data_IF_969619576230
#
_entry.id   IF_969619576230
#
_cell.length_a   1.000
_cell.length_b   1.000
_cell.length_c   1.000
_cell.angle_alpha   90.00
_cell.angle_beta   90.00
_cell.angle_gamma   90.00
#
_symmetry.space_group_name_H-M   'P 1'
#
loop_
_entity.id
_entity.type
_entity.pdbx_description
1 polymer ?
#
# COMPACT_ATOMS: atom_id res chain seq x y z
N UNK A 1 2.47 -21.36 14.57
CA UNK A 1 2.56 -19.99 13.37
C UNK A 1 3.22 -20.41 12.73
N UNK A 2 2.59 -20.81 12.14
CA UNK A 2 3.65 -21.05 10.58
C UNK A 2 3.67 -19.58 10.08
N UNK A 3 4.63 -19.22 9.87
CA UNK A 3 5.03 -17.80 9.27
C UNK A 3 5.04 -17.61 7.79
N UNK A 4 3.66 -17.49 6.85
CA UNK A 4 3.50 -17.66 5.51
C UNK A 4 5.09 -16.98 4.89
N UNK A 5 5.95 -18.27 4.78
CA UNK A 5 7.99 -17.60 4.07
C UNK A 5 6.97 -17.53 2.42
N UNK A 6 6.30 -18.14 1.67
CA UNK A 6 5.47 -17.66 0.33
C UNK A 6 4.96 -16.50 0.29
N UNK A 7 4.49 -15.77 0.99
CA UNK A 7 4.53 -14.20 0.92
C UNK A 7 6.01 -13.23 1.21
N UNK A 8 6.68 -13.50 1.90
CA UNK A 8 8.06 -13.05 1.87
C UNK A 8 8.67 -12.85 0.52
N UNK A 9 8.84 -14.26 -0.32
CA UNK A 9 9.51 -14.60 -1.61
C UNK A 9 8.66 -13.62 -2.71
N UNK A 10 7.35 -14.02 -2.58
CA UNK A 10 6.47 -12.97 -3.50
C UNK A 10 7.16 -11.58 -3.22
N UNK A 11 7.19 -10.75 -2.14
CA UNK A 11 6.94 -9.39 -2.14
C UNK A 11 8.57 -9.25 -2.42
N UNK A 12 9.67 -9.93 -2.06
CA UNK A 12 11.04 -9.89 -2.56
C UNK A 12 10.98 -9.94 -4.30
N UNK A 13 10.46 -11.05 -4.71
CA UNK A 13 10.50 -10.63 -6.42
C UNK A 13 9.90 -9.55 -7.17
N UNK A 14 8.79 -8.89 -6.41
CA UNK A 14 8.29 -7.95 -6.75
C UNK A 14 8.72 -6.71 -6.68
N UNK A 15 9.64 -6.45 -6.12
CA UNK A 15 10.25 -5.69 -5.36
C UNK A 15 11.34 -5.47 -6.02
N UNK A 16 11.87 -6.99 -6.80
CA UNK A 16 13.58 -7.00 -7.52
C UNK A 16 12.84 -6.62 -9.14
N UNK A 17 11.81 -7.10 -9.33
CA UNK A 17 11.13 -6.53 -10.55
C UNK A 17 10.96 -5.04 -10.66
N UNK A 18 10.43 -3.87 -9.76
CA UNK A 18 10.15 -2.82 -9.89
C UNK A 18 11.47 -2.34 -9.80
N UNK A 19 12.26 -2.48 -9.18
CA UNK A 19 13.54 -1.92 -8.86
C UNK A 19 14.39 -2.05 -10.38
N UNK A 20 14.09 -2.92 -10.56
CA UNK A 20 14.92 -3.46 -12.53
C UNK A 20 14.41 -2.39 -13.28
N UNK A 21 12.96 -2.49 -13.69
CA UNK A 21 12.16 -1.33 -14.12
C UNK A 21 12.05 0.07 -14.08
N UNK A 22 12.85 0.23 -13.13
CA UNK A 22 12.68 2.02 -12.52
C UNK A 22 13.89 2.13 -12.76
N UNK A 23 15.33 1.28 -12.73
CA UNK A 23 16.51 1.97 -13.35
C UNK A 23 16.33 1.72 -14.72
N UNK A 24 15.24 0.98 -15.69
CA UNK A 24 16.12 0.63 -16.85
C UNK A 24 14.63 1.74 -17.61
N UNK A 25 13.79 1.99 -16.82
CA UNK A 25 12.83 3.20 -17.82
C UNK A 25 13.17 4.68 -17.30
N UNK A 26 13.61 4.67 -15.80
CA UNK A 26 13.83 6.21 -15.44
C UNK A 26 15.11 6.53 -15.64
N UNK A 27 15.98 5.39 -16.17
CA UNK A 27 17.96 5.61 -15.49
C UNK A 27 18.17 6.12 -14.32
N UNK A 28 17.60 5.71 -13.17
CA UNK A 28 17.52 5.62 -11.92
C UNK A 28 19.39 4.85 -11.68
N UNK A 29 19.82 5.67 -10.89
CA UNK A 29 21.03 4.64 -9.66
C UNK A 29 20.08 3.66 -9.06
N UNK A 30 21.03 2.72 -9.00
CA UNK A 30 20.35 1.62 -8.36
C UNK A 30 19.84 1.96 -6.35
N UNK A 31 20.84 2.58 -6.07
CA UNK A 31 20.52 3.57 -4.53
C UNK A 31 18.99 4.20 -4.64
N UNK A 32 18.60 5.16 -5.89
CA UNK A 32 17.47 5.59 -6.04
C UNK A 32 16.13 4.66 -5.95
N UNK A 33 16.67 3.64 -7.09
CA UNK A 33 15.43 2.52 -7.33
C UNK A 33 15.23 2.04 -6.23
N UNK A 34 16.18 1.59 -5.19
CA UNK A 34 15.77 0.49 -3.87
C UNK A 34 15.05 1.88 -2.99
N UNK A 35 15.46 2.68 -2.74
CA UNK A 35 14.81 3.94 -2.17
C UNK A 35 13.32 3.68 -2.11
N UNK A 36 12.82 4.31 -3.69
CA UNK A 36 12.17 4.24 -4.10
C UNK A 36 11.00 3.02 -3.93
N UNK A 37 11.60 1.40 -4.27
CA UNK A 37 11.32 0.66 -4.10
C UNK A 37 10.21 0.38 -2.54
N UNK A 38 10.91 0.87 -1.54
CA UNK A 38 10.71 0.54 -0.30
C UNK A 38 9.58 1.25 0.37
N UNK A 39 9.36 2.71 -0.32
CA UNK A 39 8.73 3.94 -0.48
C UNK A 39 7.32 3.11 -0.88
N UNK A 40 7.43 2.51 -2.80
CA UNK A 40 6.40 1.96 -2.99
C UNK A 40 5.59 1.26 -2.32
N UNK A 41 6.23 0.21 -1.52
CA UNK A 41 5.54 -0.94 -0.42
C UNK A 41 5.09 -0.84 0.87
N UNK A 42 5.96 0.81 1.33
CA UNK A 42 4.92 1.02 2.76
C UNK A 42 4.19 2.43 2.07
N UNK A 43 4.32 2.44 1.02
CA UNK A 43 2.49 2.86 0.73
C UNK A 43 1.59 2.41 0.34
N UNK A 44 1.76 0.99 -0.35
CA UNK A 44 0.55 -0.03 -0.55
C UNK A 44 0.52 -0.53 0.28
N UNK A 45 1.00 -1.19 1.52
CA UNK A 45 0.41 -1.61 2.77
C UNK A 45 -0.01 -0.13 3.49
N UNK A 46 -0.40 0.89 3.17
CA UNK A 46 -1.26 1.81 4.15
C UNK A 46 -1.86 2.09 2.69
N UNK A 47 -2.36 1.97 1.57
CA UNK A 47 -3.29 1.85 0.43
C UNK A 47 -4.33 1.09 1.25
N UNK A 48 -4.15 -0.24 1.98
CA UNK A 48 -4.83 -1.54 1.96
C UNK A 48 -6.02 -0.54 3.06
N UNK A 49 -5.43 0.20 3.82
CA UNK A 49 -6.15 1.48 4.66
C UNK A 49 -7.21 2.49 3.94
N UNK A 50 -8.25 1.94 2.55
CA UNK A 50 -8.87 2.91 2.01
C UNK A 50 -9.57 3.69 2.71
N UNK A 51 -9.55 5.29 2.11
CA UNK A 51 -10.37 6.24 2.32
C UNK A 51 -11.76 5.96 1.88
N UNK A 52 -13.08 5.89 3.29
CA UNK A 52 -14.18 5.42 2.99
C UNK A 52 -14.72 6.38 3.23
N UNK A 53 -16.09 6.68 2.67
CA UNK A 53 -16.91 7.73 2.79
C UNK A 53 -18.00 6.80 3.68
N UNK A 54 -18.69 7.43 4.84
CA UNK A 54 -19.60 6.58 5.59
C UNK A 54 -20.96 7.26 5.55
N UNK A 55 -21.72 6.74 4.50
CA UNK A 55 -22.90 7.83 5.06
C UNK A 55 -24.03 7.03 6.29
N UNK A 56 -24.82 7.59 8.03
CA UNK A 56 -25.03 6.81 8.61
C UNK A 56 -26.10 8.04 9.15
N UNK A 57 -27.19 7.21 10.10
CA UNK A 57 -28.66 7.82 10.72
C UNK A 57 -28.40 7.39 12.01
N UNK A 58 -28.31 8.54 12.62
CA UNK A 58 -27.94 8.44 14.19
C UNK A 58 -29.58 8.14 14.79
N UNK A 59 -29.21 7.79 15.66
CA UNK A 59 -30.64 7.20 16.43
C UNK A 59 -31.37 8.36 16.47
N UNK A 60 -30.68 10.05 17.48
CA UNK A 60 -31.76 10.86 17.07
C UNK A 60 -32.03 11.50 15.89
N UNK A 61 -32.32 10.60 14.50
CA UNK A 61 -32.56 10.98 13.46
C UNK A 61 -31.76 12.41 12.59
N UNK A 62 -30.34 12.44 12.99
CA UNK A 62 -29.88 12.76 12.08
C UNK A 62 -28.67 12.06 11.53
N UNK A 63 -29.01 12.36 10.04
CA UNK A 63 -28.00 12.00 8.95
C UNK A 63 -26.88 12.86 8.87
N UNK A 64 -25.70 11.77 8.89
CA UNK A 64 -24.38 12.33 8.98
C UNK A 64 -23.43 11.63 7.96
N UNK A 65 -22.46 12.52 6.88
CA UNK A 65 -21.74 11.64 5.67
C UNK A 65 -20.33 11.87 6.73
N UNK A 66 -19.40 11.45 6.74
CA UNK A 66 -18.11 11.23 7.03
C UNK A 66 -16.83 10.48 6.42
N UNK A 67 -15.70 11.18 6.33
CA UNK A 67 -14.80 10.42 5.81
C UNK A 67 -13.86 9.77 6.75
N UNK A 68 -13.88 8.30 6.72
CA UNK A 68 -13.07 7.49 7.81
C UNK A 68 -11.90 6.52 6.54
N UNK A 69 -11.47 5.86 7.61
CA UNK A 69 -10.47 5.06 7.31
C UNK A 69 -10.59 3.39 7.62
N UNK A 70 -10.85 2.91 6.05
CA UNK A 70 -10.95 1.58 6.55
C UNK A 70 -9.82 0.43 7.21
N UNK A 71 -10.16 -0.10 7.81
CA UNK A 71 -8.95 -0.90 8.69
C UNK A 71 -9.58 -2.40 8.44
N UNK A 72 -8.71 -3.28 8.05
CA UNK A 72 -9.26 -4.64 7.93
C UNK A 72 -9.50 -5.60 9.46
#
# INVERSE_FOLDING_TARGET
>A
MRKSTKNASLHEALRNLWKIRIMLEKNYTETCATWMTRRIESLIDHMQYGHAVIAYHKQDGTFKLVKATLMP
#
